data_IF_130940127429
#
_entry.id   IF_130940127429
#
_cell.length_a   1.000
_cell.length_b   1.000
_cell.length_c   1.000
_cell.angle_alpha   90.00
_cell.angle_beta   90.00
_cell.angle_gamma   90.00
#
_symmetry.space_group_name_H-M   'P 1'
#
loop_
_entity.id
_entity.type
_entity.pdbx_description
1 polymer ?
#
# COMPACT_ATOMS: atom_id res chain seq x y z
N UNK A 1 -6.31 -21.92 28.25
CA UNK A 1 -6.10 -20.44 28.30
C UNK A 1 -5.40 -20.06 26.93
N UNK A 2 -5.88 -19.59 26.42
CA UNK A 2 -4.39 -18.85 24.96
C UNK A 2 -4.15 -17.76 25.65
N UNK A 3 -2.43 -17.82 25.86
CA UNK A 3 -2.09 -16.96 26.09
C UNK A 3 -1.97 -15.86 25.12
N UNK A 4 -1.99 -14.79 25.50
CA UNK A 4 -2.01 -13.32 24.38
C UNK A 4 -0.50 -12.84 24.10
N UNK A 5 0.18 -13.78 22.87
CA UNK A 5 1.02 -13.56 22.44
C UNK A 5 0.90 -12.15 21.40
N UNK A 6 0.90 -10.90 22.30
CA UNK A 6 0.82 -9.94 21.72
C UNK A 6 2.53 -9.11 21.66
N UNK A 7 3.14 -9.46 19.83
CA UNK A 7 3.82 -9.00 19.55
C UNK A 7 4.17 -7.87 18.84
N UNK A 8 4.67 -6.62 19.21
CA UNK A 8 5.40 -5.89 18.63
C UNK A 8 6.73 -5.40 17.75
N UNK A 9 7.00 -5.12 16.59
CA UNK A 9 8.06 -5.60 15.99
C UNK A 9 8.27 -4.12 15.31
N UNK A 10 8.95 -3.64 15.92
CA UNK A 10 9.38 -1.84 15.13
C UNK A 10 10.52 -2.35 14.62
N UNK A 11 10.95 -2.91 13.30
CA UNK A 11 11.85 -3.10 12.37
C UNK A 11 12.71 -1.88 11.81
N UNK A 12 13.63 -1.45 12.52
CA UNK A 12 14.60 -0.47 11.94
C UNK A 12 13.99 0.49 11.02
N UNK A 13 14.29 1.52 11.90
CA UNK A 13 14.83 2.93 10.97
C UNK A 13 16.12 3.17 10.51
N UNK A 14 16.32 2.47 9.22
CA UNK A 14 17.45 2.24 8.44
C UNK A 14 17.93 3.22 7.73
N UNK A 15 19.25 3.88 7.97
CA UNK A 15 19.53 4.93 6.53
C UNK A 15 20.34 4.26 5.57
N UNK A 16 19.54 3.41 4.62
CA UNK A 16 20.50 3.14 3.32
C UNK A 16 21.16 4.08 2.96
N UNK A 17 22.92 3.64 2.38
CA UNK A 17 23.39 4.84 2.12
C UNK A 17 24.22 3.38 1.14
N UNK A 18 23.38 3.65 -0.41
CA UNK A 18 23.66 3.24 -1.73
C UNK A 18 23.27 3.30 -2.95
N UNK A 19 24.18 2.82 -4.32
CA UNK A 19 24.24 3.49 -5.66
C UNK A 19 22.92 2.50 -6.48
N UNK A 20 22.12 1.90 -4.88
CA UNK A 20 20.90 0.84 -5.43
C UNK A 20 19.50 0.87 -4.51
N UNK A 21 19.32 1.79 -4.43
CA UNK A 21 18.03 1.95 -3.89
C UNK A 21 16.87 2.24 -5.01
N UNK A 22 16.18 1.06 -4.82
CA UNK A 22 15.14 0.97 -6.10
C UNK A 22 13.86 0.95 -5.26
N UNK A 23 13.33 2.42 -5.10
CA UNK A 23 11.72 1.99 -4.78
C UNK A 23 10.58 1.25 -5.59
N UNK A 24 10.28 -0.09 -4.79
CA UNK A 24 9.22 -0.73 -6.02
C UNK A 24 7.74 -0.48 -5.15
N UNK A 25 6.93 -0.68 -6.13
CA UNK A 25 6.97 -0.63 -7.85
C UNK A 25 6.11 0.22 -8.15
N UNK A 26 6.25 1.11 -9.19
CA UNK A 26 5.45 1.19 -10.40
C UNK A 26 4.23 0.36 -10.75
N UNK A 27 3.41 0.53 -10.70
CA UNK A 27 1.92 0.53 -11.47
C UNK A 27 0.74 1.44 -11.17
N UNK A 28 0.11 1.68 -9.83
CA UNK A 28 -0.57 2.28 -9.67
C UNK A 28 -0.81 3.57 -10.08
N UNK A 29 -0.04 4.09 -10.27
CA UNK A 29 0.09 5.66 -10.54
C UNK A 29 1.28 5.71 -12.12
N UNK A 30 1.28 4.97 -12.46
CA UNK A 30 2.27 5.01 -13.97
C UNK A 30 1.22 6.06 -14.59
N UNK A 31 0.02 5.85 -14.70
CA UNK A 31 -0.96 6.93 -15.57
C UNK A 31 -0.77 9.00 -15.03
N UNK A 32 -0.54 8.86 -13.92
CA UNK A 32 -0.09 10.11 -13.40
C UNK A 32 1.10 10.70 -13.69
N UNK A 33 2.20 9.60 -13.69
CA UNK A 33 3.68 10.02 -13.99
C UNK A 33 3.66 10.30 -15.58
N UNK A 34 2.92 9.35 -16.13
CA UNK A 34 2.81 9.63 -17.76
C UNK A 34 2.33 10.95 -18.23
N UNK A 35 1.26 11.40 -17.76
CA UNK A 35 0.58 12.70 -17.88
C UNK A 35 1.55 13.72 -17.30
N UNK A 36 1.94 13.80 -16.35
CA UNK A 36 3.31 14.88 -15.57
C UNK A 36 4.24 14.90 -16.36
N UNK A 37 4.65 14.01 -16.56
CA UNK A 37 6.10 13.67 -17.53
C UNK A 37 6.12 13.40 -18.91
N UNK A 38 5.10 13.07 -19.25
CA UNK A 38 4.99 12.87 -20.53
C UNK A 38 5.96 11.43 -20.93
N UNK A 39 6.24 11.80 -22.58
CA UNK A 39 7.17 11.12 -23.09
C UNK A 39 8.56 10.38 -22.36
N UNK A 40 9.15 11.53 -21.76
CA UNK A 40 10.20 11.82 -20.52
C UNK A 40 10.42 10.97 -19.13
N UNK A 41 8.87 9.86 -19.06
CA UNK A 41 8.86 9.59 -17.55
C UNK A 41 10.12 8.51 -17.24
N UNK A 42 10.37 7.88 -18.16
CA UNK A 42 11.67 6.99 -17.73
C UNK A 42 12.78 7.78 -17.84
N UNK A 43 13.32 8.90 -18.32
CA UNK A 43 14.54 10.04 -18.37
C UNK A 43 14.35 10.43 -17.07
N UNK A 44 12.89 11.55 -16.60
CA UNK A 44 12.69 11.60 -15.45
C UNK A 44 12.86 10.91 -13.64
N UNK A 45 12.22 9.80 -14.09
CA UNK A 45 12.71 8.91 -12.67
C UNK A 45 13.98 8.20 -12.36
N UNK A 46 14.27 8.14 -13.99
CA UNK A 46 15.79 7.24 -13.63
C UNK A 46 17.05 8.45 -13.62
N UNK A 47 16.58 10.15 -13.94
CA UNK A 47 17.42 11.25 -13.33
C UNK A 47 17.07 11.31 -12.02
N UNK A 48 16.40 11.36 -11.48
CA UNK A 48 15.74 11.49 -10.13
C UNK A 48 16.45 11.09 -8.97
N UNK A 49 17.39 10.03 -9.45
CA UNK A 49 18.28 9.03 -8.63
C UNK A 49 19.33 8.66 -9.13
N UNK A 50 20.14 9.64 -10.21
CA UNK A 50 21.80 9.57 -10.33
C UNK A 50 22.87 10.17 -9.22
N UNK A 51 21.95 11.11 -8.86
CA UNK A 51 23.20 11.44 -7.64
C UNK A 51 23.09 10.66 -6.38
N UNK A 52 24.28 10.44 -5.38
CA UNK A 52 24.28 9.31 -4.06
C UNK A 52 23.33 9.96 -3.52
N UNK A 53 21.72 9.28 -3.67
CA UNK A 53 20.74 9.50 -3.06
C UNK A 53 20.67 8.95 -1.20
N UNK A 54 20.86 9.57 -0.26
CA UNK A 54 20.09 9.20 1.35
C UNK A 54 19.09 8.76 1.23
N UNK A 55 18.38 8.18 1.94
CA UNK A 55 16.70 8.01 2.04
C UNK A 55 16.80 7.36 3.58
N UNK A 56 15.31 8.11 3.98
CA UNK A 56 14.52 7.21 5.26
C UNK A 56 14.02 5.74 4.40
N UNK A 57 14.25 4.37 5.08
CA UNK A 57 13.07 2.99 5.51
C UNK A 57 12.88 2.90 6.47
N UNK A 58 11.80 2.85 6.60
CA UNK A 58 11.11 2.40 7.98
C UNK A 58 9.88 1.14 7.76
N UNK A 59 9.93 0.16 8.64
CA UNK A 59 8.99 -0.91 9.11
C UNK A 59 8.51 -0.59 10.44
N UNK A 60 7.21 -1.18 10.28
CA UNK A 60 6.21 -1.38 11.87
C UNK A 60 5.18 -2.57 11.10
N UNK A 61 5.20 -3.34 12.27
CA UNK A 61 4.30 -4.46 12.51
C UNK A 61 3.75 -4.75 13.62
N UNK A 62 2.65 -4.89 13.43
CA UNK A 62 1.74 -5.24 14.83
C UNK A 62 1.19 -6.18 14.26
N UNK A 63 1.38 -7.64 15.74
CA UNK A 63 0.26 -8.77 15.73
C UNK A 63 0.25 -9.07 16.93
N UNK A 64 -1.90 -9.44 17.04
CA UNK A 64 -2.63 -9.27 18.38
C UNK A 64 -2.50 -10.69 17.76
N UNK A 65 -2.19 -11.66 17.97
CA UNK A 65 -1.70 -13.47 17.93
C UNK A 65 -2.22 -13.61 16.12
N UNK A 66 -3.86 -14.36 15.99
CA UNK A 66 -4.22 -14.83 15.01
C UNK A 66 -5.20 -13.69 14.34
N UNK A 67 -5.78 -13.12 15.09
CA UNK A 67 -6.88 -12.15 15.00
C UNK A 67 -6.03 -10.54 14.16
N UNK A 68 -5.11 -10.06 14.30
CA UNK A 68 -4.91 -9.16 13.95
C UNK A 68 -3.42 -8.62 13.76
N UNK A 69 -3.45 -8.68 12.12
CA UNK A 69 -2.02 -8.17 11.81
C UNK A 69 -2.34 -6.80 11.07
N UNK A 70 -0.98 -5.96 11.15
CA UNK A 70 -0.95 -4.45 10.80
C UNK A 70 0.41 -4.49 10.72
N UNK A 71 0.74 -4.00 9.01
CA UNK A 71 2.12 -3.82 8.80
C UNK A 71 2.04 -2.78 8.07
N UNK A 72 3.14 -1.89 8.18
CA UNK A 72 3.11 -0.31 7.31
C UNK A 72 4.65 -0.35 7.10
N UNK A 73 5.31 0.00 5.95
CA UNK A 73 6.31 0.11 4.94
C UNK A 73 5.97 1.90 4.97
N UNK A 74 7.38 2.47 5.47
CA UNK A 74 7.73 3.79 4.75
C UNK A 74 9.16 4.31 3.99
N UNK A 75 9.26 4.87 3.32
CA UNK A 75 10.24 5.38 2.23
C UNK A 75 10.32 6.91 2.10
N UNK A 76 11.83 7.10 2.25
CA UNK A 76 11.57 8.39 1.12
C UNK A 76 12.73 8.95 0.80
N UNK A 77 13.28 9.73 0.08
CA UNK A 77 14.45 10.23 -0.45
C UNK A 77 14.67 11.59 0.46
N UNK A 78 15.95 11.92 0.42
CA UNK A 78 16.57 13.13 1.16
C UNK A 78 16.73 14.35 -0.30
N UNK A 79 16.15 15.44 0.26
CA UNK A 79 16.27 16.85 -0.68
C UNK A 79 15.66 16.51 -1.79
N UNK A 80 14.28 15.00 -1.89
CA UNK A 80 13.85 14.50 -3.34
C UNK A 80 12.39 15.43 -3.13
N UNK A 81 11.70 16.30 -3.18
CA UNK A 81 10.14 16.54 -3.05
C UNK A 81 9.54 15.67 -3.21
N UNK A 82 8.68 15.26 -2.76
CA UNK A 82 7.50 14.40 -2.97
C UNK A 82 7.81 13.48 -3.10
N UNK A 83 9.04 12.68 -2.74
CA UNK A 83 9.34 11.28 -2.35
C UNK A 83 9.19 10.65 -1.33
N UNK A 84 8.19 10.87 -0.89
CA UNK A 84 7.49 9.81 0.21
C UNK A 84 6.36 8.89 -0.12
N UNK A 85 6.47 7.75 0.37
CA UNK A 85 5.85 6.55 0.20
C UNK A 85 5.56 5.44 0.87
N UNK A 86 4.26 5.42 1.63
CA UNK A 86 3.66 5.09 2.68
C UNK A 86 2.57 3.87 1.75
N UNK A 87 2.84 2.67 2.78
CA UNK A 87 1.85 1.33 2.64
C UNK A 87 1.26 1.00 4.06
N UNK A 88 -0.21 1.14 4.37
CA UNK A 88 -0.39 0.29 5.36
C UNK A 88 -1.44 -0.89 4.98
N UNK A 89 -1.17 -1.93 5.37
CA UNK A 89 -2.10 -3.27 5.71
C UNK A 89 -2.57 -3.41 6.27
N UNK A 90 -3.15 -3.95 6.87
CA UNK A 90 -4.42 -4.70 8.05
C UNK A 90 -5.22 -6.26 7.25
N UNK A 91 -4.38 -6.97 8.25
CA UNK A 91 -5.57 -8.44 8.37
C UNK A 91 -6.16 -8.97 9.72
N UNK A 92 -7.48 -9.08 9.53
CA UNK A 92 -8.09 -9.84 10.86
C UNK A 92 -8.83 -11.07 10.19
N UNK A 93 -7.74 -11.87 11.49
CA UNK A 93 -8.76 -12.68 11.25
C UNK A 93 -8.27 -13.68 10.02
N UNK A 94 -6.99 -13.98 10.35
CA UNK A 94 -6.41 -14.77 9.25
C UNK A 94 -6.41 -16.12 9.64
N UNK A 95 -6.69 -16.73 10.34
CA UNK A 95 -7.19 -18.15 11.01
C UNK A 95 -8.03 -18.93 9.76
N UNK A 96 -7.85 -20.04 9.36
CA UNK A 96 -8.61 -20.89 8.72
C UNK A 96 -10.22 -21.58 9.64
N UNK A 97 -9.90 -21.59 11.19
CA UNK A 97 -11.00 -21.49 11.94
C UNK A 97 -11.56 -20.25 12.04
N UNK A 98 -12.04 -19.18 11.39
CA UNK A 98 -12.53 -17.65 11.64
C UNK A 98 -13.19 -17.81 10.31
N UNK A 99 -14.71 -17.58 9.91
CA UNK A 99 -15.29 -17.69 8.72
C UNK A 99 -15.12 -16.44 8.24
N UNK A 100 -14.70 -15.66 8.27
CA UNK A 100 -14.38 -14.17 8.29
C UNK A 100 -12.73 -13.62 7.44
N UNK A 101 -13.33 -13.12 6.51
CA UNK A 101 -11.98 -11.85 6.07
C UNK A 101 -12.18 -10.56 5.78
N UNK A 102 -11.85 -9.74 7.27
CA UNK A 102 -11.39 -8.23 6.57
C UNK A 102 -9.68 -7.84 6.43
N UNK A 103 -9.62 -7.31 5.69
CA UNK A 103 -8.33 -6.88 5.00
C UNK A 103 -8.07 -5.58 3.93
N UNK A 104 -7.54 -4.57 4.66
CA UNK A 104 -7.67 -3.27 4.26
C UNK A 104 -6.19 -2.80 3.66
N UNK A 105 -5.80 -2.26 3.22
CA UNK A 105 -4.75 -2.02 2.70
C UNK A 105 -5.00 -0.33 2.28
N UNK A 106 -4.45 1.16 2.70
CA UNK A 106 -4.02 2.08 2.38
C UNK A 106 -2.67 2.51 1.59
N UNK A 107 -2.46 2.99 0.93
CA UNK A 107 -1.04 3.71 0.28
C UNK A 107 -1.37 4.61 -0.07
N UNK A 108 -0.10 5.96 0.15
CA UNK A 108 0.44 7.22 -0.46
C UNK A 108 1.17 7.35 -0.98
N UNK A 109 1.51 8.14 -2.03
CA UNK A 109 2.92 8.38 -2.25
C UNK A 109 2.67 10.03 -2.50
N UNK A 110 4.09 10.46 -2.93
CA UNK A 110 4.26 11.74 -3.46
C UNK A 110 3.82 12.81 -2.30
N UNK A 111 3.90 12.62 -1.39
CA UNK A 111 3.99 13.05 -0.12
C UNK A 111 5.67 13.84 0.54
N UNK A 112 5.55 15.03 1.31
CA UNK A 112 6.79 15.43 2.35
C UNK A 112 6.97 15.52 3.41
N UNK A 113 5.62 15.14 4.14
CA UNK A 113 5.67 15.18 5.65
C UNK A 113 4.35 14.16 5.77
N UNK A 114 4.56 13.45 7.22
CA UNK A 114 3.37 12.66 8.01
C UNK A 114 2.10 13.20 7.94
N UNK A 115 2.23 14.77 7.81
CA UNK A 115 1.03 14.89 8.59
C UNK A 115 0.03 15.52 7.04
N UNK A 116 0.74 15.22 5.76
CA UNK A 116 -0.36 15.03 4.59
C UNK A 116 -0.06 13.98 4.39
N UNK A 117 0.20 12.81 4.71
CA UNK A 117 -0.37 11.27 5.17
C UNK A 117 -1.44 11.38 5.33
N UNK A 118 -2.22 11.74 5.78
CA UNK A 118 -3.45 11.73 6.07
C UNK A 118 -4.78 12.24 4.76
N UNK A 119 -4.09 13.22 4.08
CA UNK A 119 -4.65 14.23 2.87
C UNK A 119 -5.19 13.12 1.69
N UNK A 120 -6.80 12.82 1.73
CA UNK A 120 -7.16 12.22 0.44
C UNK A 120 -6.94 12.96 -0.56
N UNK A 121 -6.29 12.92 -1.73
CA UNK A 121 -6.11 13.31 -3.28
C UNK A 121 -5.97 12.63 -3.95
N UNK A 122 -5.26 12.92 -5.27
CA UNK A 122 -4.61 11.89 -6.20
C UNK A 122 -3.72 11.06 -6.24
N UNK A 123 -3.21 10.83 -4.79
CA UNK A 123 -1.67 10.21 -4.77
C UNK A 123 -2.45 9.08 -3.68
N UNK A 124 -3.57 8.75 -3.46
CA UNK A 124 -4.06 7.81 -2.46
C UNK A 124 -4.96 6.75 -3.20
N UNK A 125 -4.26 5.62 -2.90
CA UNK A 125 -5.09 4.40 -2.84
C UNK A 125 -5.91 3.76 -1.26
N UNK A 126 -6.86 3.40 -1.34
CA UNK A 126 -7.19 2.73 -0.44
C UNK A 126 -8.20 1.10 -1.20
N UNK A 127 -7.94 0.15 -0.52
CA UNK A 127 -8.79 -0.96 -0.85
C UNK A 127 -8.62 -1.38 0.71
N UNK A 128 -9.82 -2.09 0.36
CA UNK A 128 -11.08 -3.01 1.63
C UNK A 128 -11.50 -4.56 0.95
N UNK A 129 -11.58 -5.39 1.68
CA UNK A 129 -11.90 -6.71 1.38
C UNK A 129 -12.84 -7.00 2.86
N UNK A 130 -13.90 -7.55 2.49
CA UNK A 130 -14.71 -8.21 3.49
C UNK A 130 -15.57 -9.41 3.03
N UNK A 131 -15.56 -10.41 3.42
CA UNK A 131 -15.80 -11.83 2.73
C UNK A 131 -15.64 -12.86 4.08
N UNK A 132 -16.84 -13.87 3.41
CA UNK A 132 -16.62 -15.15 4.40
C UNK A 132 -16.13 -16.96 3.50
N UNK A 133 -15.24 -17.07 4.57
CA UNK A 133 -14.64 -18.52 4.51
C UNK A 133 -15.45 -19.83 4.53
N UNK A 134 -15.43 -20.30 3.36
CA UNK A 134 -16.12 -21.67 3.56
C UNK A 134 -15.42 -22.36 3.41
N UNK A 135 -15.71 -24.03 3.75
CA UNK A 135 -14.93 -25.15 4.11
C UNK A 135 -13.25 -25.13 4.48
N UNK A 136 -13.07 -24.75 5.46
CA UNK A 136 -11.81 -24.20 6.07
C UNK A 136 -11.26 -23.26 5.01
N UNK A 137 -11.87 -22.65 4.42
CA UNK A 137 -11.05 -21.07 3.22
C UNK A 137 -10.76 -22.16 1.78
N UNK A 138 -11.05 -22.89 1.60
CA UNK A 138 -10.60 -23.20 0.33
C UNK A 138 -11.82 -22.72 -0.24
N UNK A 139 -13.04 -22.31 -0.31
CA UNK A 139 -13.76 -21.19 -0.74
C UNK A 139 -13.69 -20.08 0.09
N UNK A 140 -13.79 -18.85 -0.56
CA UNK A 140 -14.60 -17.56 -0.07
C UNK A 140 -15.30 -17.06 -1.28
N UNK A 141 -16.60 -16.26 -0.18
CA UNK A 141 -17.01 -15.06 -0.95
C UNK A 141 -16.61 -13.77 -0.43
N UNK A 142 -16.25 -12.54 -1.45
CA UNK A 142 -15.87 -11.30 -0.90
C UNK A 142 -16.13 -10.25 -1.73
N UNK A 143 -16.08 -9.37 -1.15
CA UNK A 143 -16.56 -8.06 -1.58
C UNK A 143 -15.20 -6.96 -1.52
N UNK A 144 -14.57 -6.73 -2.61
CA UNK A 144 -13.66 -5.80 -2.66
C UNK A 144 -14.44 -4.46 -3.20
N UNK A 145 -13.83 -3.49 -2.45
CA UNK A 145 -14.13 -1.80 -2.14
C UNK A 145 -12.69 -1.54 -2.70
N UNK A 146 -12.43 -0.47 -3.28
CA UNK A 146 -11.59 0.12 -3.77
C UNK A 146 -11.81 1.95 -4.13
N UNK A 147 -10.94 2.76 -3.61
CA UNK A 147 -10.89 3.87 -4.02
C UNK A 147 -9.80 4.86 -4.53
N UNK A 148 -9.74 4.84 -6.06
CA UNK A 148 -8.68 5.49 -6.22
C UNK A 148 -8.99 7.27 -7.00
N UNK A 149 -8.12 7.89 -7.57
CA UNK A 149 -8.36 8.90 -8.23
C UNK A 149 -8.34 8.45 -10.13
N UNK A 150 -9.24 9.25 -10.43
CA UNK A 150 -8.96 8.65 -12.37
C UNK A 150 -9.09 10.26 -12.70
N UNK A 151 -7.87 10.59 -13.81
CA UNK A 151 -8.07 11.68 -14.43
C UNK A 151 -8.61 11.80 -15.33
N UNK A 152 -9.94 13.02 -15.69
CA UNK A 152 -10.91 13.41 -16.79
C UNK A 152 -10.19 14.38 -18.02
N UNK A 153 -10.29 13.92 -19.20
CA UNK A 153 -9.42 14.79 -19.99
C UNK A 153 -10.17 16.34 -20.44
N UNK A 154 -11.51 16.02 -20.01
CA UNK A 154 -12.44 16.61 -20.62
C UNK A 154 -12.19 18.18 -19.57
N UNK A 155 -12.13 18.06 -18.08
CA UNK A 155 -12.26 19.00 -16.89
C UNK A 155 -10.76 19.39 -16.64
N UNK A 156 -9.59 18.37 -17.06
CA UNK A 156 -8.12 18.23 -16.32
C UNK A 156 -8.17 18.15 -15.05
N UNK A 157 -8.96 17.43 -14.68
CA UNK A 157 -9.20 17.50 -13.23
C UNK A 157 -8.90 15.89 -12.80
N UNK A 158 -9.04 15.47 -11.07
CA UNK A 158 -8.61 13.96 -10.74
C UNK A 158 -9.98 14.12 -10.20
N UNK A 159 -10.94 13.09 -10.70
CA UNK A 159 -12.00 12.41 -9.63
C UNK A 159 -12.14 11.20 -9.08
N UNK A 160 -12.93 11.07 -8.02
CA UNK A 160 -12.92 10.12 -6.86
C UNK A 160 -13.51 8.68 -8.19
N UNK A 161 -12.57 7.59 -8.31
CA UNK A 161 -13.39 6.24 -8.59
C UNK A 161 -13.51 5.62 -7.52
N UNK A 162 -14.96 5.31 -6.97
CA UNK A 162 -15.00 4.19 -6.30
C UNK A 162 -15.86 3.41 -6.88
N UNK A 163 -14.93 1.94 -6.08
CA UNK A 163 -15.62 0.39 -6.91
C UNK A 163 -16.02 -0.58 -6.28
N UNK A 164 -16.73 -0.84 -6.04
CA UNK A 164 -17.37 -2.48 -5.78
C UNK A 164 -17.32 -3.77 -6.47
N UNK A 165 -16.58 -4.46 -5.83
CA UNK A 165 -16.10 -6.21 -6.81
C UNK A 165 -16.87 -7.04 -6.28
N UNK A 166 -17.44 -7.70 -6.55
CA UNK A 166 -18.02 -9.04 -5.50
C UNK A 166 -16.46 -9.87 -6.67
N UNK A 167 -16.60 -11.34 -5.89
CA UNK A 167 -15.49 -12.16 -6.45
C UNK A 167 -15.67 -13.54 -5.38
N UNK A 168 -15.13 -14.55 -6.34
CA UNK A 168 -15.29 -15.74 -5.63
C UNK A 168 -13.91 -16.38 -5.70
N UNK A 169 -13.17 -16.54 -4.67
CA UNK A 169 -11.75 -17.29 -4.42
C UNK A 169 -11.57 -18.76 -3.99
N UNK A 170 -11.01 -19.55 -4.62
CA UNK A 170 -10.91 -20.89 -4.57
C UNK A 170 -9.05 -20.35 -3.79
N UNK A 171 -9.10 -21.62 -2.80
CA UNK A 171 -7.83 -21.78 -2.08
C UNK A 171 -7.76 -23.13 -2.01
N UNK A 172 -6.43 -23.28 -2.52
CA UNK A 172 -5.91 -24.83 -1.77
C UNK A 172 -4.64 -24.46 -1.50
N UNK A 173 -4.46 -25.59 -0.23
CA UNK A 173 -3.55 -26.05 0.59
C UNK A 173 -2.78 -27.04 0.83
N UNK A 174 -1.73 -27.25 0.07
CA UNK A 174 -1.24 -28.28 0.20
C UNK A 174 0.14 -28.32 1.06
#
# INVERSE_FOLDING_TARGET
MRKSDLSLSLYGAGLILGKDFEPAPFDAFYEKERLQYGENVVDVVLNRYKENTTGLYGIARLNLGSVLNISSDYQSVTNVDSSGLFTARVIVADDENIPIILRGVFYKYNFDDFSTLTTMDENTYIAGIAGLKFFKGILSLNLLYERTYLWQETNSTYEVQEKISPYVQFGAKF
#
